data_IF_486072641436
#
_entry.id   IF_486072641436
#
_cell.length_a   1.000
_cell.length_b   1.000
_cell.length_c   1.000
_cell.angle_alpha   90.00
_cell.angle_beta   90.00
_cell.angle_gamma   90.00
#
_symmetry.space_group_name_H-M   'P 1'
#
loop_
_entity.id
_entity.type
_entity.pdbx_description
1 polymer ?
#
# COMPACT_ATOMS: atom_id res chain seq x y z
N UNK A 1 -5.22 14.05 -0.42
CA UNK A 1 -3.62 14.11 -0.70
C UNK A 1 -3.02 12.81 -0.72
N UNK A 2 -3.20 12.27 -2.01
CA UNK A 2 -2.75 11.41 -2.73
C UNK A 2 -0.98 11.81 -2.66
N UNK A 3 0.46 11.37 -1.98
CA UNK A 3 1.33 11.26 -2.31
C UNK A 3 2.17 10.76 -2.87
N UNK A 4 1.06 9.93 -3.47
CA UNK A 4 1.73 8.18 -4.58
C UNK A 4 0.82 8.74 -6.13
N UNK A 5 1.75 8.80 -7.20
CA UNK A 5 0.78 9.17 -8.47
C UNK A 5 1.14 7.73 -9.01
N UNK A 6 0.15 7.17 -9.47
CA UNK A 6 0.04 5.97 -9.89
C UNK A 6 1.01 5.29 -11.12
N UNK A 7 1.22 6.87 -11.53
CA UNK A 7 1.66 6.58 -12.99
C UNK A 7 3.12 6.93 -12.65
N UNK A 8 3.68 7.85 -11.94
CA UNK A 8 5.01 7.69 -11.44
C UNK A 8 5.34 7.14 -9.85
N UNK A 9 6.45 6.24 -9.73
CA UNK A 9 7.30 5.67 -8.81
C UNK A 9 7.59 6.67 -7.82
N UNK A 10 7.33 7.75 -7.72
CA UNK A 10 8.03 9.30 -7.07
C UNK A 10 6.86 9.34 -6.00
N UNK A 11 8.01 9.56 -4.93
CA UNK A 11 7.24 10.31 -3.67
C UNK A 11 7.08 12.07 -4.04
N UNK A 12 5.54 12.22 -3.47
CA UNK A 12 5.38 13.34 -3.64
C UNK A 12 6.23 14.57 -2.84
N UNK A 13 6.27 14.32 -1.65
CA UNK A 13 7.20 14.91 -0.24
C UNK A 13 8.38 14.90 -0.17
N UNK A 14 9.51 13.71 -0.68
CA UNK A 14 10.33 14.23 -0.74
C UNK A 14 11.24 14.18 -2.61
N UNK A 15 10.15 14.45 -3.83
CA UNK A 15 10.75 14.25 -4.75
C UNK A 15 11.55 13.15 -5.46
N UNK A 16 11.76 12.31 -4.56
CA UNK A 16 12.33 10.88 -5.01
C UNK A 16 11.95 10.39 -5.84
N UNK A 17 12.61 9.51 -6.71
CA UNK A 17 12.54 8.87 -7.90
C UNK A 17 12.72 7.15 -7.38
N UNK A 18 11.34 6.24 -7.81
CA UNK A 18 11.82 4.88 -7.28
C UNK A 18 12.05 4.46 -9.01
N UNK A 19 13.01 3.34 -8.89
CA UNK A 19 12.79 2.04 -9.95
C UNK A 19 10.99 1.51 -9.62
N UNK A 20 10.90 1.14 -8.73
CA UNK A 20 9.87 -0.14 -8.42
C UNK A 20 8.73 1.10 -7.32
N UNK A 21 7.78 0.16 -7.20
CA UNK A 21 6.64 1.05 -6.17
C UNK A 21 6.82 -0.05 -5.00
N UNK A 22 7.44 -1.01 -4.53
CA UNK A 22 8.20 -1.81 -3.61
C UNK A 22 9.10 -0.57 -2.84
N UNK A 23 9.49 -0.02 -3.64
CA UNK A 23 10.84 0.58 -2.98
C UNK A 23 10.14 1.82 -2.63
N UNK A 24 9.54 2.49 -3.43
CA UNK A 24 8.52 3.73 -2.91
C UNK A 24 7.78 3.86 -1.89
N UNK A 25 7.00 2.35 -1.63
CA UNK A 25 6.09 1.66 -0.39
C UNK A 25 7.61 1.65 0.98
N UNK A 26 8.70 1.17 0.61
CA UNK A 26 9.46 1.15 1.45
C UNK A 26 10.49 2.27 2.31
N UNK A 27 10.53 3.00 1.23
CA UNK A 27 10.38 4.32 1.18
C UNK A 27 9.66 5.54 2.40
N UNK A 28 8.50 5.59 2.02
CA UNK A 28 7.53 6.06 2.11
C UNK A 28 7.07 5.65 3.48
N UNK A 29 7.09 4.46 4.28
CA UNK A 29 7.05 3.74 5.45
C UNK A 29 8.03 4.84 6.29
N UNK A 30 9.35 4.91 5.71
CA UNK A 30 10.88 4.80 6.17
C UNK A 30 10.82 6.65 6.72
N UNK A 31 10.87 6.96 5.57
CA UNK A 31 11.09 8.42 5.46
C UNK A 31 9.96 9.17 5.67
N UNK A 32 8.48 9.10 5.87
CA UNK A 32 8.07 9.62 5.77
C UNK A 32 6.93 9.03 6.56
N UNK A 33 7.11 7.46 7.17
CA UNK A 33 6.09 7.12 8.30
C UNK A 33 4.73 6.57 8.09
N UNK A 34 4.39 6.72 6.97
CA UNK A 34 3.26 7.46 6.29
C UNK A 34 2.29 5.60 6.43
N UNK A 35 0.77 5.92 6.93
CA UNK A 35 0.21 5.51 7.34
C UNK A 35 0.07 3.80 5.88
N UNK A 36 1.02 3.00 5.50
CA UNK A 36 1.07 1.65 4.70
C UNK A 36 0.25 0.69 5.68
N UNK A 37 -0.83 -0.13 4.79
CA UNK A 37 -1.34 -1.14 5.27
C UNK A 37 -1.10 -2.15 4.52
N UNK A 38 -0.63 -3.22 5.40
CA UNK A 38 -0.50 -4.14 5.22
C UNK A 38 -0.89 -5.56 5.27
N UNK A 39 -1.86 -6.50 4.00
CA UNK A 39 -2.20 -7.60 4.28
C UNK A 39 -1.85 -8.65 5.52
N UNK A 40 -3.18 -9.13 5.82
CA UNK A 40 -2.71 -10.28 7.20
C UNK A 40 -2.59 -11.35 6.11
N UNK A 41 -3.09 -11.54 5.33
CA UNK A 41 -2.82 -12.78 4.79
C UNK A 41 -1.40 -13.09 3.78
N UNK A 42 -0.53 -12.52 3.13
CA UNK A 42 0.60 -12.81 3.00
C UNK A 42 1.73 -11.75 3.23
N UNK A 43 1.46 -10.15 4.23
CA UNK A 43 2.08 -9.76 5.17
C UNK A 43 2.43 -8.70 3.66
N UNK A 44 2.68 -8.54 2.10
CA UNK A 44 2.06 -7.90 1.35
C UNK A 44 1.94 -5.82 1.95
N UNK A 45 2.82 -5.09 1.61
CA UNK A 45 2.50 -3.68 1.83
C UNK A 45 1.68 -3.30 1.04
N UNK A 46 0.77 -2.45 1.14
CA UNK A 46 -0.38 -1.69 0.30
C UNK A 46 -0.52 -0.31 1.12
N UNK A 47 -0.55 0.54 0.02
CA UNK A 47 -0.47 2.90 0.36
C UNK A 47 -2.00 2.69 0.61
N UNK A 48 -2.82 2.01 -0.17
CA UNK A 48 -4.40 2.31 -0.18
C UNK A 48 -5.14 1.07 0.51
N UNK A 49 -6.03 1.41 1.44
CA UNK A 49 -6.94 0.22 1.99
C UNK A 49 -7.50 -0.39 0.85
N UNK A 50 -8.09 0.73 -0.05
CA UNK A 50 -8.85 -0.14 -1.08
C UNK A 50 -8.26 -1.15 -2.15
N UNK A 51 -6.53 -1.23 -2.21
CA UNK A 51 -5.62 -1.76 -2.53
C UNK A 51 -5.31 -3.09 -2.10
N UNK A 52 -4.92 -3.04 -0.69
CA UNK A 52 -5.16 -4.48 0.06
C UNK A 52 -6.19 -4.86 0.00
N UNK A 53 -7.51 -4.50 0.04
CA UNK A 53 -8.51 -4.92 0.19
C UNK A 53 -9.00 -5.95 -1.12
N UNK A 54 -8.70 -4.80 -2.52
CA UNK A 54 -8.48 -5.39 -3.75
C UNK A 54 -8.02 -6.78 -3.53
N UNK A 55 -6.64 -6.85 -3.24
CA UNK A 55 -5.70 -8.04 -3.16
C UNK A 55 -5.93 -9.01 -2.38
N UNK A 56 -6.77 -8.19 -1.21
CA UNK A 56 -6.98 -9.58 -0.36
C UNK A 56 -8.45 -10.12 -0.50
N UNK A 57 -8.95 -9.60 -1.34
CA UNK A 57 -10.35 -10.33 -2.00
C UNK A 57 -9.73 -10.87 -3.09
N UNK A 58 -8.67 -10.65 -3.88
CA UNK A 58 -8.66 -11.54 -5.03
C UNK A 58 -7.65 -12.85 -4.62
N UNK A 59 -6.80 -12.47 -4.09
CA UNK A 59 -5.24 -13.75 -3.40
C UNK A 59 -5.92 -14.07 -2.64
N UNK A 60 -6.72 -13.70 -1.71
CA UNK A 60 -6.90 -14.41 0.24
C UNK A 60 -8.70 -14.46 0.07
N UNK A 61 -9.26 -14.64 -1.06
CA UNK A 61 -10.70 -14.85 -1.28
C UNK A 61 -11.06 -16.00 0.01
N UNK A 62 -10.90 -16.50 1.11
CA UNK A 62 -11.20 -16.52 2.19
C UNK A 62 -11.25 -15.81 3.32
N UNK A 63 -12.47 -15.45 3.46
CA UNK A 63 -13.22 -14.62 4.70
C UNK A 63 -13.01 -13.30 5.50
N UNK A 64 -13.78 -12.31 4.51
CA UNK A 64 -13.81 -11.16 5.25
C UNK A 64 -15.19 -10.82 5.37
N UNK A 65 -15.95 -11.67 6.60
CA UNK A 65 -17.09 -11.40 6.85
C UNK A 65 -17.12 -10.89 8.21
N UNK A 66 -16.00 -10.34 9.04
CA UNK A 66 -15.93 -10.15 10.09
C UNK A 66 -15.62 -8.28 10.60
N UNK A 67 -16.60 -7.17 9.23
CA UNK A 67 -16.24 -6.05 9.94
C UNK A 67 -17.46 -5.22 9.84
N UNK A 68 -18.56 -6.23 10.11
CA UNK A 68 -20.18 -5.73 10.41
C UNK A 68 -20.62 -6.01 11.76
N UNK A 69 -19.49 -6.26 13.08
CA UNK A 69 -20.07 -6.29 14.40
C UNK A 69 -19.62 -5.26 15.22
#
# INVERSE_FOLDING_TARGET
>A
MNIFNRNKNNCEECKEKFESYADLIHHARHAHHRTIVKCSGCGKEFIHEKDRLHHEREEHERKVKDRYR
#
